data_IF_550155846269
#
_entry.id   IF_550155846269
#
_cell.length_a   1.000
_cell.length_b   1.000
_cell.length_c   1.000
_cell.angle_alpha   90.00
_cell.angle_beta   90.00
_cell.angle_gamma   90.00
#
_symmetry.space_group_name_H-M   'P 1'
#
loop_
_entity.id
_entity.type
_entity.pdbx_description
1 polymer ?
#
# COMPACT_ATOMS: atom_id res chain seq x y z
N UNK A 1 -24.32 0.96 22.88
CA UNK A 1 -24.71 1.75 21.60
C UNK A 1 -24.45 1.22 20.28
N UNK A 2 -25.89 0.95 19.73
CA UNK A 2 -24.72 0.03 17.72
C UNK A 2 -25.28 1.37 17.56
N UNK A 3 -23.84 1.88 16.94
CA UNK A 3 -23.93 2.75 15.73
C UNK A 3 -24.01 2.22 14.50
N UNK A 4 -25.09 1.89 13.77
CA UNK A 4 -24.82 1.91 12.45
C UNK A 4 -24.56 2.82 11.84
N UNK A 5 -22.81 3.02 11.75
CA UNK A 5 -22.59 3.48 10.84
C UNK A 5 -23.26 3.57 8.98
N UNK A 6 -24.11 4.58 8.75
CA UNK A 6 -23.93 4.15 7.36
C UNK A 6 -23.06 4.24 6.17
N UNK A 7 -23.06 3.19 5.80
CA UNK A 7 -21.50 3.47 5.60
C UNK A 7 -21.19 3.96 3.86
N UNK A 8 -22.45 4.42 3.35
CA UNK A 8 -22.33 5.10 2.27
C UNK A 8 -22.97 6.89 2.34
N UNK A 9 -22.54 7.28 2.94
CA UNK A 9 -22.92 8.59 3.43
C UNK A 9 -22.55 9.62 1.89
N UNK A 10 -23.26 10.20 2.07
CA UNK A 10 -23.06 11.62 0.95
C UNK A 10 -21.67 12.05 0.81
N UNK A 11 -20.65 11.69 2.04
CA UNK A 11 -19.84 12.53 2.38
C UNK A 11 -18.74 10.91 1.70
N UNK A 12 -19.25 9.89 2.56
CA UNK A 12 -17.76 8.86 2.01
C UNK A 12 -18.16 8.58 0.48
N UNK A 13 -18.94 8.96 -0.16
CA UNK A 13 -18.99 9.23 -1.95
C UNK A 13 -18.29 10.30 -2.21
N UNK A 14 -18.33 11.46 -1.98
CA UNK A 14 -17.43 12.32 -1.76
C UNK A 14 -16.29 12.62 -1.64
N UNK A 15 -16.04 12.06 -0.71
CA UNK A 15 -14.03 11.47 -0.07
C UNK A 15 -13.63 10.78 -1.15
N UNK A 16 -14.11 9.73 -1.15
CA UNK A 16 -13.74 8.57 -2.26
C UNK A 16 -13.84 9.01 -3.43
N UNK A 17 -14.61 10.05 -4.16
CA UNK A 17 -14.51 10.36 -5.71
C UNK A 17 -13.29 11.16 -5.64
N UNK A 18 -13.25 12.56 -4.85
CA UNK A 18 -11.94 13.30 -4.90
C UNK A 18 -10.74 12.65 -4.42
N UNK A 19 -10.80 11.51 -3.56
CA UNK A 19 -9.42 10.86 -3.93
C UNK A 19 -9.14 9.67 -4.65
N UNK A 20 -10.04 8.97 -5.49
CA UNK A 20 -9.66 8.63 -6.64
C UNK A 20 -9.55 9.30 -7.78
N UNK A 21 -9.92 10.50 -7.69
CA UNK A 21 -9.86 11.15 -8.87
C UNK A 21 -8.33 11.59 -9.11
N UNK A 22 -7.97 12.46 -7.83
CA UNK A 22 -6.64 12.18 -7.49
C UNK A 22 -5.50 11.27 -7.75
N UNK A 23 -5.93 9.99 -7.47
CA UNK A 23 -5.18 8.84 -7.88
C UNK A 23 -5.05 8.74 -9.12
N UNK A 24 -6.46 8.83 -9.96
CA UNK A 24 -6.37 8.82 -11.64
C UNK A 24 -5.64 9.77 -11.89
N UNK A 25 -5.32 10.85 -11.49
CA UNK A 25 -4.80 12.50 -12.17
C UNK A 25 -3.05 11.59 -11.90
N UNK A 26 -2.90 11.07 -11.36
CA UNK A 26 -1.47 10.97 -10.91
C UNK A 26 -1.01 9.49 -11.89
N UNK A 27 -2.23 8.73 -12.02
CA UNK A 27 -2.09 7.36 -12.83
C UNK A 27 -2.11 7.98 -14.62
N UNK A 28 -2.86 8.50 -14.80
CA UNK A 28 -3.30 8.81 -16.11
C UNK A 28 -2.13 9.82 -16.72
N UNK A 29 -1.53 10.84 -15.64
CA UNK A 29 -0.36 11.52 -16.30
C UNK A 29 1.22 11.05 -16.14
N UNK A 30 1.28 9.82 -15.36
CA UNK A 30 2.32 9.26 -15.44
C UNK A 30 2.52 8.39 -16.48
N UNK A 31 1.23 7.21 -16.93
CA UNK A 31 0.81 6.66 -17.90
C UNK A 31 1.30 7.71 -18.87
N UNK A 32 1.00 9.14 -19.24
CA UNK A 32 0.75 9.98 -20.51
C UNK A 32 2.24 10.26 -20.95
N UNK A 33 2.85 10.23 -19.78
CA UNK A 33 3.89 10.81 -19.85
C UNK A 33 5.65 9.70 -20.23
N UNK A 34 4.82 8.36 -19.75
CA UNK A 34 5.49 7.40 -19.94
C UNK A 34 5.71 6.94 -21.95
N UNK A 35 4.31 7.27 -22.17
CA UNK A 35 3.93 7.13 -23.67
C UNK A 35 4.71 8.11 -24.11
N UNK A 36 4.83 9.64 -23.98
CA UNK A 36 5.35 10.51 -24.26
C UNK A 36 6.92 10.47 -24.58
N UNK A 37 7.51 9.68 -23.50
CA UNK A 37 8.59 9.44 -23.67
C UNK A 37 8.83 8.57 -24.45
N UNK A 38 8.90 6.99 -24.44
CA UNK A 38 8.29 6.39 -25.28
C UNK A 38 8.62 6.72 -27.26
N UNK A 39 7.91 7.82 -27.12
CA UNK A 39 7.33 8.78 -28.68
C UNK A 39 8.55 9.70 -28.39
N UNK A 40 9.65 9.44 -27.83
CA UNK A 40 10.79 10.73 -28.14
C UNK A 40 9.95 11.82 -28.06
N UNK A 41 8.84 12.13 -27.70
CA UNK A 41 8.49 13.41 -26.97
C UNK A 41 8.88 14.49 -26.13
N UNK A 42 9.25 13.73 -25.21
CA UNK A 42 9.90 14.23 -24.16
C UNK A 42 11.01 13.19 -23.79
N UNK A 43 12.22 13.89 -23.05
CA UNK A 43 13.57 13.51 -22.95
C UNK A 43 13.40 11.83 -22.09
N UNK A 44 12.96 12.43 -20.91
CA UNK A 44 12.40 11.62 -19.71
C UNK A 44 11.35 12.06 -18.93
N UNK A 45 9.99 11.01 -18.28
CA UNK A 45 9.02 11.13 -17.51
C UNK A 45 9.98 12.11 -16.34
N UNK A 46 9.39 13.37 -15.51
CA UNK A 46 9.77 14.20 -14.51
C UNK A 46 9.99 13.44 -12.99
N UNK A 47 11.39 13.04 -12.63
CA UNK A 47 10.95 12.29 -11.18
C UNK A 47 9.87 12.59 -10.32
N UNK A 48 9.22 13.69 -10.24
CA UNK A 48 8.03 14.09 -9.16
C UNK A 48 6.94 13.68 -9.48
N UNK A 49 6.70 13.34 -11.02
CA UNK A 49 5.33 12.89 -11.54
C UNK A 49 5.61 11.31 -11.27
N UNK A 50 6.22 10.52 -11.18
CA UNK A 50 6.31 9.17 -11.52
C UNK A 50 6.12 8.54 -10.29
N UNK A 51 4.83 7.14 -10.52
CA UNK A 51 4.41 7.16 -9.72
C UNK A 51 5.07 6.14 -8.97
N UNK A 52 5.81 5.72 -9.31
CA UNK A 52 6.59 4.34 -8.85
C UNK A 52 7.97 4.69 -8.53
N UNK A 53 8.10 5.99 -7.95
CA UNK A 53 9.43 6.82 -7.73
C UNK A 53 9.28 6.78 -6.20
N UNK A 54 10.34 6.39 -5.33
CA UNK A 54 10.18 7.18 -3.76
C UNK A 54 10.35 9.17 -3.84
N UNK A 55 9.97 9.33 -2.46
CA UNK A 55 9.58 10.90 -1.99
C UNK A 55 8.86 11.40 -3.27
N UNK A 56 8.26 10.96 -4.21
CA UNK A 56 7.18 11.58 -5.49
C UNK A 56 6.38 12.28 -4.86
N UNK A 57 5.61 13.05 -5.82
CA UNK A 57 3.91 13.40 -5.04
C UNK A 57 3.34 12.70 -5.29
N UNK A 58 3.20 11.56 -6.29
CA UNK A 58 2.08 10.85 -5.92
C UNK A 58 2.44 10.14 -4.53
N UNK A 59 3.44 9.76 -3.70
CA UNK A 59 3.49 9.16 -2.40
C UNK A 59 3.82 9.84 -1.70
N UNK A 60 3.76 10.91 -1.77
CA UNK A 60 3.47 11.96 -0.79
C UNK A 60 2.04 12.30 -0.21
N UNK A 61 1.07 12.41 -1.52
CA UNK A 61 -0.63 12.30 -0.84
C UNK A 61 -0.68 10.85 -0.64
N UNK A 62 0.06 9.16 -0.57
CA UNK A 62 -0.23 8.55 0.01
C UNK A 62 -0.06 8.61 1.29
N UNK A 63 1.07 9.30 1.47
CA UNK A 63 1.25 9.44 3.10
C UNK A 63 0.27 10.55 3.94
N UNK A 64 -0.16 11.38 3.10
CA UNK A 64 -1.15 12.52 3.91
C UNK A 64 -2.48 11.72 4.10
N UNK A 65 -2.82 10.28 3.33
CA UNK A 65 -4.24 9.62 3.31
C UNK A 65 -4.10 8.60 4.68
N UNK A 66 -2.47 7.86 4.36
CA UNK A 66 -2.25 6.98 5.77
C UNK A 66 -2.60 7.92 7.22
N UNK A 67 -1.49 9.36 7.12
CA UNK A 67 -1.77 9.86 8.77
C UNK A 67 -3.17 10.60 8.78
N UNK A 68 -3.87 11.03 7.73
CA UNK A 68 -5.62 11.39 7.99
C UNK A 68 -6.27 10.20 8.33
N UNK A 69 -6.18 8.90 7.92
CA UNK A 69 -6.71 8.13 8.57
C UNK A 69 -5.93 7.33 10.17
N UNK A 70 -5.19 7.28 10.34
CA UNK A 70 -4.63 7.42 11.60
C UNK A 70 -5.15 8.37 12.40
N UNK A 71 -5.12 9.78 12.39
CA UNK A 71 -5.67 10.94 13.16
C UNK A 71 -7.43 10.56 13.15
N UNK A 72 -8.00 10.30 12.01
CA UNK A 72 -9.49 10.05 12.34
C UNK A 72 -9.28 8.98 13.11
N UNK A 73 -9.16 7.80 13.16
CA UNK A 73 -9.17 6.53 13.87
C UNK A 73 -8.80 6.60 15.18
N UNK A 74 -7.59 7.27 15.62
CA UNK A 74 -7.09 7.76 17.01
C UNK A 74 -8.44 8.68 17.73
N UNK A 75 -8.75 9.27 16.62
CA UNK A 75 -9.99 10.72 16.93
C UNK A 75 -11.23 10.14 17.37
N UNK A 76 -11.60 9.00 16.58
CA UNK A 76 -12.89 8.12 16.97
C UNK A 76 -12.89 7.36 18.57
N UNK A 77 -11.32 6.51 18.33
CA UNK A 77 -11.51 5.80 19.61
C UNK A 77 -11.37 6.46 21.10
N UNK A 78 -10.81 7.74 20.97
CA UNK A 78 -10.76 8.32 22.14
C UNK A 78 -12.43 9.23 22.35
N UNK A 79 -13.11 9.50 21.18
CA UNK A 79 -13.95 10.44 21.07
C UNK A 79 -15.31 9.57 22.07
N UNK A 80 -14.98 8.36 21.30
CA UNK A 80 -16.05 7.21 21.65
C UNK A 80 -16.02 6.13 22.98
N UNK A 81 -14.53 6.57 22.88
CA UNK A 81 -13.91 5.63 24.25
C UNK A 81 -13.89 3.89 23.68
N UNK A 82 -14.08 3.80 22.55
CA UNK A 82 -13.95 2.47 21.38
C UNK A 82 -12.68 2.25 20.76
N UNK A 83 -11.63 1.35 21.77
CA UNK A 83 -10.66 0.75 20.97
C UNK A 83 -10.29 0.03 19.46
N UNK A 84 -11.20 -0.57 19.44
CA UNK A 84 -10.68 -0.96 18.08
C UNK A 84 -10.56 0.11 16.72
N UNK A 85 -10.93 1.11 16.64
CA UNK A 85 -10.17 2.03 15.80
C UNK A 85 -8.69 2.15 16.22
N UNK A 86 -8.73 2.48 17.65
CA UNK A 86 -7.32 2.23 17.73
C UNK A 86 -6.47 1.47 17.29
N UNK A 87 -6.62 0.10 17.47
CA UNK A 87 -6.14 -1.03 17.24
C UNK A 87 -5.60 -0.94 15.86
N UNK A 88 -6.48 -0.46 15.04
CA UNK A 88 -6.46 -0.17 13.38
C UNK A 88 -5.62 0.95 13.14
N UNK A 89 -5.45 2.19 13.62
CA UNK A 89 -4.68 2.92 13.72
C UNK A 89 -3.18 2.86 13.98
N UNK A 90 -2.62 1.53 14.82
CA UNK A 90 -1.78 1.22 14.85
C UNK A 90 -1.05 0.38 13.54
N UNK A 91 -2.00 -0.48 13.22
CA UNK A 91 -1.78 -0.94 11.50
C UNK A 91 -1.43 -0.08 10.50
N UNK A 92 -2.14 1.28 10.64
CA UNK A 92 -1.59 2.32 9.61
C UNK A 92 -0.32 3.16 9.93
N UNK A 93 -0.27 3.20 11.36
CA UNK A 93 1.25 3.58 11.97
C UNK A 93 2.29 2.71 11.19
N UNK A 94 1.95 1.42 11.39
CA UNK A 94 2.94 0.42 10.66
C UNK A 94 3.21 0.52 8.95
N UNK A 95 2.32 0.73 8.17
CA UNK A 95 2.35 1.16 6.95
C UNK A 95 2.88 2.47 6.46
N UNK A 96 2.49 3.69 7.14
CA UNK A 96 3.18 4.70 7.30
C UNK A 96 4.65 4.72 7.32
N UNK A 97 4.79 3.44 7.97
CA UNK A 97 6.29 4.10 8.71
C UNK A 97 7.06 3.11 7.86
N UNK A 98 6.56 2.26 7.01
CA UNK A 98 7.19 1.44 6.15
C UNK A 98 7.61 2.03 4.78
N UNK A 99 6.18 2.80 4.36
CA UNK A 99 6.19 3.67 3.14
C UNK A 99 7.36 4.11 3.65
N UNK A 100 7.70 5.62 4.52
CA UNK A 100 8.53 6.71 4.93
C UNK A 100 9.65 6.31 4.77
N UNK A 101 10.22 5.25 5.53
CA UNK A 101 11.36 4.71 6.27
C UNK A 101 11.87 3.22 5.67
N UNK A 102 11.47 2.93 4.36
CA UNK A 102 11.54 1.85 3.72
C UNK A 102 11.87 0.33 5.25
N UNK A 103 10.66 0.14 5.78
CA UNK A 103 11.25 -0.38 6.81
C UNK A 103 11.42 -2.09 6.68
N UNK A 104 10.66 -2.25 5.37
CA UNK A 104 10.66 -3.71 5.07
C UNK A 104 12.14 -4.01 4.11
N UNK A 105 12.49 -2.86 3.31
CA UNK A 105 13.63 -3.21 2.47
C UNK A 105 14.86 -3.10 3.60
N UNK A 106 14.92 -1.98 4.56
CA UNK A 106 16.05 -1.75 5.71
C UNK A 106 16.25 -3.50 6.81
N UNK A 107 15.38 -4.20 6.96
CA UNK A 107 15.10 -4.89 7.49
C UNK A 107 15.56 -6.44 6.85
N UNK A 108 15.33 -6.27 5.42
CA UNK A 108 15.96 -7.41 4.44
C UNK A 108 17.08 -7.44 4.36
N UNK A 109 17.41 -6.44 3.78
CA UNK A 109 19.08 -6.05 3.86
C UNK A 109 19.87 -6.43 5.12
N UNK A 110 19.72 -6.28 6.15
CA UNK A 110 19.97 -6.23 7.82
C UNK A 110 19.94 -7.95 7.83
N UNK A 111 18.86 -8.73 7.33
CA UNK A 111 18.76 -9.63 7.39
C UNK A 111 19.61 -10.55 6.60
N UNK A 112 19.60 -10.28 4.93
CA UNK A 112 20.62 -10.83 3.91
C UNK A 112 21.95 -10.73 4.72
N UNK A 113 22.61 -9.52 5.23
CA UNK A 113 23.72 -9.72 5.78
C UNK A 113 24.49 -10.59 6.58
N UNK A 114 23.32 -10.89 7.95
CA UNK A 114 23.81 -11.61 8.41
C UNK A 114 23.14 -13.20 8.49
N UNK A 115 22.39 -13.58 7.67
CA UNK A 115 22.12 -15.20 7.72
C UNK A 115 22.60 -15.78 6.37
N UNK A 116 23.32 -16.59 6.72
CA UNK A 116 24.68 -17.03 5.02
C UNK A 116 23.00 -18.42 4.38
N UNK A 117 23.05 -17.47 3.31
CA UNK A 117 21.64 -18.56 2.27
C UNK A 117 23.24 -19.26 1.36
N UNK A 118 22.52 -20.44 0.76
CA UNK A 118 23.08 -21.86 0.02
C UNK A 118 23.70 -20.86 -1.30
N UNK A 119 24.51 -20.97 -2.28
CA UNK A 119 24.81 -19.93 -3.19
C UNK A 119 24.13 -20.34 -4.10
N UNK A 120 22.91 -21.04 -4.48
CA UNK A 120 21.97 -20.74 -5.33
C UNK A 120 21.01 -20.04 -4.89
N UNK A 121 20.77 -19.38 -3.79
CA UNK A 121 19.82 -18.51 -3.83
C UNK A 121 20.38 -17.04 -3.13
N UNK A 122 21.81 -17.37 -3.16
CA UNK A 122 22.64 -15.80 -2.43
C UNK A 122 21.73 -14.64 -3.91
N UNK A 123 21.72 -15.01 -4.82
CA UNK A 123 21.59 -13.50 -6.06
C UNK A 123 19.89 -12.73 -5.71
N UNK A 124 19.58 -13.92 -4.80
CA UNK A 124 17.70 -12.86 -4.52
C UNK A 124 17.67 -12.86 -3.34
N UNK A 125 19.26 -13.30 -1.92
CA UNK A 125 18.09 -13.01 -0.97
C UNK A 125 17.75 -12.31 -0.30
N UNK A 126 18.29 -10.67 -0.92
CA UNK A 126 17.43 -9.14 -0.62
C UNK A 126 16.11 -9.57 -0.56
N UNK A 127 15.48 -10.33 -1.90
CA UNK A 127 14.06 -10.18 -2.08
C UNK A 127 13.74 -11.18 -1.22
N UNK A 128 14.14 -12.16 -0.89
CA UNK A 128 13.89 -13.26 0.13
C UNK A 128 13.74 -12.57 1.18
N UNK A 129 14.31 -11.78 2.02
CA UNK A 129 14.48 -10.91 3.29
C UNK A 129 13.60 -9.77 3.61
N UNK A 130 13.47 -9.25 2.53
CA UNK A 130 12.27 -8.87 2.30
C UNK A 130 10.73 -8.88 2.66
N UNK A 131 10.52 -10.28 2.02
CA UNK A 131 9.45 -10.92 1.72
C UNK A 131 9.18 -11.43 3.38
N UNK A 132 10.43 -11.98 3.93
CA UNK A 132 10.47 -12.37 5.44
C UNK A 132 9.93 -11.37 6.16
N UNK A 133 10.40 -9.64 6.03
CA UNK A 133 10.19 -8.83 6.79
C UNK A 133 8.89 -8.28 6.78
N UNK A 134 8.25 -8.28 5.21
CA UNK A 134 6.65 -8.17 4.82
C UNK A 134 6.02 -9.16 5.81
N UNK A 135 6.12 -10.57 6.02
CA UNK A 135 5.29 -11.69 6.78
C UNK A 135 5.57 -11.59 8.46
N UNK A 136 6.55 -10.72 8.97
CA UNK A 136 6.67 -10.61 10.48
C UNK A 136 6.06 -8.96 10.73
N UNK A 137 6.00 -8.63 9.76
CA UNK A 137 4.58 -7.06 10.21
C UNK A 137 3.43 -8.15 9.95
N UNK A 138 2.93 -8.63 8.63
CA UNK A 138 1.81 -8.95 8.68
C UNK A 138 0.94 -9.69 9.90
N UNK A 139 1.96 -10.93 10.46
CA UNK A 139 1.76 -11.26 12.05
C UNK A 139 1.36 -10.47 12.93
N UNK A 140 2.66 -9.41 13.20
CA UNK A 140 2.32 -7.97 13.91
C UNK A 140 0.70 -7.58 13.33
N UNK A 141 0.47 -7.23 12.63
CA UNK A 141 -0.64 -7.04 12.35
C UNK A 141 -1.85 -7.78 12.34
N UNK A 142 -1.66 -9.08 12.55
CA UNK A 142 -3.01 -10.03 12.46
C UNK A 142 -2.83 -10.39 14.20
N UNK A 143 -1.52 -10.03 14.84
CA UNK A 143 -1.62 -10.16 16.17
C UNK A 143 -2.62 -9.17 17.04
N UNK A 144 -2.59 -7.65 16.33
CA UNK A 144 -2.74 -6.77 16.82
C UNK A 144 -4.79 -6.45 16.99
N UNK A 145 -4.75 -7.55 15.64
CA UNK A 145 -6.64 -7.28 15.23
C UNK A 145 -7.27 -8.43 15.38
N UNK A 146 -6.86 -9.40 15.91
CA UNK A 146 -7.54 -10.98 15.96
C UNK A 146 -8.22 -10.87 17.01
N UNK A 147 -8.44 -10.33 17.97
CA UNK A 147 -9.37 -10.53 18.81
C UNK A 147 -9.93 -9.14 18.98
N UNK A 148 -10.08 -8.27 18.04
CA UNK A 148 -11.22 -7.40 17.36
C UNK A 148 -12.35 -8.67 16.65
N UNK A 149 -12.22 -10.00 15.81
CA UNK A 149 -13.01 -10.37 15.37
C UNK A 149 -13.87 -12.03 16.27
N UNK A 150 -13.20 -12.18 17.24
CA UNK A 150 -13.51 -13.05 18.40
C UNK A 150 -14.15 -12.25 19.57
N UNK A 151 -13.82 -11.56 20.22
CA UNK A 151 -14.10 -10.75 21.18
C UNK A 151 -14.97 -9.62 21.43
N UNK A 152 -15.24 -8.74 20.72
CA UNK A 152 -15.85 -7.42 20.25
C UNK A 152 -17.18 -7.42 19.64
N UNK A 153 -18.02 -6.43 20.04
CA UNK A 153 -19.82 -7.26 19.41
C UNK A 153 -19.74 -6.96 17.71
N UNK A 154 -20.80 -6.91 16.85
CA UNK A 154 -20.66 -7.44 15.56
C UNK A 154 -20.09 -5.75 14.94
N UNK A 155 -20.77 -4.75 15.45
CA UNK A 155 -19.93 -3.00 15.26
C UNK A 155 -18.84 -3.47 14.63
N UNK A 156 -17.83 -3.77 15.65
CA UNK A 156 -16.21 -3.59 15.61
C UNK A 156 -16.03 -4.63 14.83
N UNK A 157 -16.45 -6.03 14.69
CA UNK A 157 -16.67 -7.11 14.01
C UNK A 157 -16.45 -6.22 12.27
N UNK A 158 -17.58 -5.85 12.18
CA UNK A 158 -17.57 -5.46 10.65
C UNK A 158 -16.24 -4.15 10.01
N UNK A 159 -16.69 -3.40 10.88
CA UNK A 159 -15.59 -2.50 11.36
C UNK A 159 -13.89 -3.34 10.60
N UNK A 160 -13.70 -4.08 11.72
CA UNK A 160 -12.38 -4.88 11.46
C UNK A 160 -12.32 -5.91 10.08
N UNK A 161 -13.79 -6.30 9.60
CA UNK A 161 -13.38 -6.62 8.29
C UNK A 161 -13.49 -6.08 6.96
N UNK A 162 -13.29 -4.65 7.33
CA UNK A 162 -13.09 -4.01 5.72
C UNK A 162 -12.02 -3.52 6.00
N UNK A 163 -11.26 -2.84 7.01
CA UNK A 163 -10.23 -2.74 7.26
C UNK A 163 -9.42 -3.64 6.53
N UNK A 164 -9.36 -5.07 7.19
CA UNK A 164 -8.92 -6.35 6.55
C UNK A 164 -8.77 -6.80 5.13
N UNK A 165 -10.28 -6.36 4.26
CA UNK A 165 -10.12 -6.42 3.11
C UNK A 165 -9.35 -5.48 2.49
N UNK A 166 -9.32 -3.88 3.39
CA UNK A 166 -8.74 -3.36 2.80
C UNK A 166 -7.05 -3.20 2.70
N UNK A 167 -6.47 -3.98 3.60
CA UNK A 167 -5.54 -4.96 4.13
C UNK A 167 -4.81 -5.92 3.42
N UNK A 168 -6.01 -6.33 3.31
CA UNK A 168 -5.63 -7.68 1.90
C UNK A 168 -5.61 -6.86 0.59
N UNK A 169 -5.95 -6.00 -0.17
CA UNK A 169 -5.82 -5.14 -1.15
C UNK A 169 -4.69 -4.94 -1.07
N UNK A 170 -3.98 -4.27 -0.15
CA UNK A 170 -3.01 -3.89 -0.31
C UNK A 170 -1.67 -4.91 -0.42
N UNK A 171 -2.06 -5.91 0.44
CA UNK A 171 -0.49 -6.88 0.42
C UNK A 171 -0.88 -7.27 -1.15
N UNK A 172 -1.94 -7.50 -1.32
CA UNK A 172 -2.40 -8.22 -2.99
C UNK A 172 -1.53 -7.24 -3.81
N UNK A 173 -1.61 -5.70 -3.63
CA UNK A 173 -0.91 -4.84 -4.67
C UNK A 173 0.67 -5.25 -4.49
N UNK A 174 1.12 -4.07 -3.29
CA UNK A 174 2.64 -3.92 -2.46
C UNK A 174 3.26 -5.19 -2.40
N UNK A 175 2.79 -6.51 -2.36
CA UNK A 175 3.56 -7.87 -2.20
C UNK A 175 3.41 -8.86 -3.30
N UNK A 176 2.71 -9.05 -3.49
CA UNK A 176 1.87 -9.76 -4.46
C UNK A 176 2.25 -9.56 -5.85
N UNK A 177 1.76 -8.05 -6.49
CA UNK A 177 1.70 -7.39 -7.68
C UNK A 177 3.48 -7.13 -7.81
N UNK A 178 4.19 -6.57 -6.32
CA UNK A 178 5.91 -6.16 -6.64
C UNK A 178 6.40 -8.03 -7.19
N UNK A 179 5.93 -8.85 -6.17
CA UNK A 179 7.00 -10.35 -6.52
C UNK A 179 6.36 -10.30 -7.77
N UNK A 180 4.99 -10.29 -8.76
CA UNK A 180 5.40 -10.37 -9.71
C UNK A 180 5.36 -9.99 -11.09
N UNK A 181 5.56 -8.44 -10.76
CA UNK A 181 6.70 -7.54 -11.41
C UNK A 181 7.86 -7.82 -11.63
N UNK A 182 8.44 -8.40 -10.41
CA UNK A 182 9.63 -8.20 -10.78
C UNK A 182 10.03 -10.69 -11.35
N UNK A 183 8.84 -11.04 -10.89
CA UNK A 183 9.09 -12.16 -12.66
C UNK A 183 8.97 -11.98 -14.10
N UNK A 184 7.84 -11.00 -13.91
CA UNK A 184 8.14 -10.58 -15.17
C UNK A 184 8.75 -9.68 -16.27
N UNK A 185 9.72 -8.84 -14.88
CA UNK A 185 10.77 -8.35 -15.38
C UNK A 185 11.35 -9.26 -15.70
N UNK A 186 12.33 -10.43 -14.96
CA UNK A 186 13.26 -11.38 -15.09
C UNK A 186 12.84 -12.34 -16.53
N UNK A 187 11.47 -12.28 -16.91
CA UNK A 187 11.15 -13.12 -17.68
C UNK A 187 10.95 -12.39 -19.04
N UNK A 188 10.79 -11.40 -19.24
CA UNK A 188 10.48 -10.51 -20.52
C UNK A 188 11.63 -9.74 -20.35
N UNK A 189 12.97 -9.98 -19.82
CA UNK A 189 14.29 -8.98 -20.26
C UNK A 189 14.78 -9.92 -22.04
N UNK A 190 14.94 -8.68 -22.69
CA UNK A 190 15.69 -8.96 -24.03
C UNK A 190 14.68 -9.01 -25.40
N UNK A 191 13.47 -9.24 -24.84
CA UNK A 191 12.01 -9.65 -25.46
C UNK A 191 11.42 -8.40 -25.87
N UNK A 192 10.96 -8.31 -27.12
CA UNK A 192 9.99 -6.99 -27.29
C UNK A 192 9.17 -6.42 -26.66
N UNK A 193 8.28 -7.39 -25.14
CA UNK A 193 7.60 -6.76 -24.48
C UNK A 193 8.56 -5.73 -23.13
N UNK A 194 9.49 -5.93 -22.87
CA UNK A 194 10.65 -5.34 -22.22
C UNK A 194 10.49 -4.07 -21.44
N UNK A 195 10.08 -2.96 -22.39
CA UNK A 195 9.53 -1.75 -22.68
C UNK A 195 8.30 -1.35 -22.11
N UNK A 196 7.36 -2.48 -22.30
CA UNK A 196 5.94 -2.65 -21.64
C UNK A 196 5.67 -2.80 -20.43
N UNK A 197 5.63 -4.30 -20.31
CA UNK A 197 5.27 -5.32 -19.51
C UNK A 197 5.73 -5.12 -18.02
N UNK A 198 6.91 -4.89 -17.88
CA UNK A 198 7.28 -4.59 -16.27
C UNK A 198 7.19 -2.76 -15.77
N UNK A 199 6.90 -1.37 -16.46
CA UNK A 199 6.41 -0.07 -16.48
C UNK A 199 4.95 -0.44 -16.20
N UNK A 200 4.16 -1.45 -16.73
CA UNK A 200 2.64 -1.40 -17.13
C UNK A 200 2.33 -2.75 -15.02
N UNK A 201 3.16 -3.40 -15.32
CA UNK A 201 2.75 -3.97 -13.49
C UNK A 201 3.47 -3.23 -12.43
N UNK A 202 4.24 -1.88 -12.47
CA UNK A 202 4.59 -0.93 -11.70
C UNK A 202 3.53 0.28 -11.36
N UNK A 203 2.69 0.33 -12.40
CA UNK A 203 2.23 1.30 -12.44
C UNK A 203 0.72 0.82 -11.97
N UNK A 204 0.50 -0.77 -11.97
CA UNK A 204 -0.66 -1.16 -11.29
C UNK A 204 -0.67 -1.78 -9.84
N UNK A 205 0.79 -1.96 -9.66
CA UNK A 205 1.43 -1.99 -8.28
C UNK A 205 0.63 -0.96 -7.03
N UNK A 206 1.27 0.28 -7.51
CA UNK A 206 1.66 1.25 -7.13
C UNK A 206 -0.15 2.25 -6.96
N UNK A 207 -0.30 2.42 -7.96
CA UNK A 207 -1.93 2.57 -8.72
C UNK A 207 -2.66 1.75 -7.73
N UNK A 208 -2.47 0.69 -7.83
CA UNK A 208 -3.45 -0.18 -6.87
C UNK A 208 -3.40 -0.10 -4.80
N UNK A 209 -2.36 0.59 -4.60
CA UNK A 209 -1.69 0.97 -3.72
C UNK A 209 -2.99 1.72 -2.99
N UNK A 210 -2.68 3.37 -4.14
CA UNK A 210 -2.89 4.68 -4.06
C UNK A 210 -5.06 4.13 -3.87
N UNK A 211 -5.42 3.70 -4.83
CA UNK A 211 -6.65 3.16 -4.43
C UNK A 211 -7.11 2.65 -3.74
N UNK A 212 -6.24 1.48 -2.65
CA UNK A 212 -6.54 1.49 -1.70
C UNK A 212 -6.81 2.19 -0.19
N UNK A 213 -5.59 3.01 -0.69
CA UNK A 213 -5.77 4.09 0.37
C UNK A 213 -6.86 4.88 0.66
N UNK A 214 -7.48 5.42 -0.74
CA UNK A 214 -8.59 6.10 -0.76
C UNK A 214 -9.85 5.51 0.12
N UNK A 215 -9.83 4.08 -0.57
CA UNK A 215 -11.04 3.68 -0.09
C UNK A 215 -10.72 3.29 1.50
N UNK A 216 -9.60 3.45 1.78
CA UNK A 216 -9.44 3.49 3.30
C UNK A 216 -9.95 4.69 4.22
N UNK A 217 -9.09 5.81 3.36
CA UNK A 217 -9.64 7.42 3.77
C UNK A 217 -10.93 7.77 3.87
N UNK A 218 -11.66 7.10 2.66
CA UNK A 218 -13.18 7.21 2.79
C UNK A 218 -14.30 6.55 3.96
N UNK A 219 -13.62 5.33 4.13
CA UNK A 219 -14.01 4.86 5.44
C UNK A 219 -13.95 5.62 7.11
N UNK A 220 -13.26 6.25 7.08
CA UNK A 220 -12.85 7.05 8.53
C UNK A 220 -13.90 8.20 8.50
#
# INVERSE_FOLDING_TARGET
MDRPFPIISQTFKLVLLAALATDLAFMLTDLLAFMAEKAHLIVEVPPFLKITRDEALPELVGYLKWLVIIVALVWMSVRDRWSPPFRWAIVFVMILADDSLQVHEALGLILWDKIPLPASLYDHGEDIFELVAFGCMGLIAIALTATLFSRHGPVARLLSLRFAQIIAGLVFFGVFLDFLHQLISIASKGTVVDGLLPPFFSLLEDGGEMVMGSIALAFV
#
